data_IF_188433063751
#
_entry.id   IF_188433063751
#
_cell.length_a   1.000
_cell.length_b   1.000
_cell.length_c   1.000
_cell.angle_alpha   90.00
_cell.angle_beta   90.00
_cell.angle_gamma   90.00
#
_symmetry.space_group_name_H-M   'P 1'
#
loop_
_entity.id
_entity.type
_entity.pdbx_description
1 polymer ?
#
# COMPACT_ATOMS: atom_id res chain seq x y z
N UNK A 1 -31.55 3.54 -10.18
CA UNK A 1 -33.35 3.86 -9.93
C UNK A 1 -33.31 5.19 -10.05
N UNK A 2 -34.27 6.07 -10.64
CA UNK A 2 -34.32 7.61 -10.91
C UNK A 2 -35.63 8.35 -9.49
N UNK A 3 -34.73 8.94 -8.34
CA UNK A 3 -35.36 9.16 -7.33
C UNK A 3 -37.17 10.00 -7.42
N UNK A 4 -37.75 9.06 -7.31
CA UNK A 4 -39.12 9.48 -6.90
C UNK A 4 -38.96 10.80 -5.78
N UNK A 5 -39.38 11.95 -7.28
CA UNK A 5 -39.83 13.29 -6.32
C UNK A 5 -41.15 13.31 -5.65
N UNK A 6 -40.98 13.17 -4.17
CA UNK A 6 -42.23 13.07 -3.70
C UNK A 6 -42.15 14.42 -2.35
N UNK A 7 -41.45 15.80 -2.74
CA UNK A 7 -41.29 17.00 -2.56
C UNK A 7 -41.09 17.89 -3.51
N UNK A 8 -41.42 19.41 -3.25
CA UNK A 8 -41.77 20.24 -4.33
C UNK A 8 -41.50 21.86 -3.43
N UNK A 9 -41.58 22.70 -3.93
CA UNK A 9 -41.93 23.84 -3.60
C UNK A 9 -43.22 24.64 -3.78
N UNK A 10 -44.24 25.14 -3.04
CA UNK A 10 -45.35 26.38 -3.44
C UNK A 10 -44.87 27.34 -3.98
N UNK A 11 -45.65 28.27 -4.41
CA UNK A 11 -45.52 29.56 -4.81
C UNK A 11 -45.03 30.83 -3.45
N UNK A 12 -45.01 30.09 -2.24
CA UNK A 12 -44.23 31.11 -1.15
C UNK A 12 -43.18 30.62 -0.77
N UNK A 13 -42.52 29.33 -1.52
CA UNK A 13 -41.29 29.04 -0.99
C UNK A 13 -41.10 27.56 -0.12
N UNK A 14 -42.38 27.21 0.33
CA UNK A 14 -42.66 26.33 1.43
C UNK A 14 -42.50 25.10 0.94
N UNK A 15 -41.72 23.81 1.42
CA UNK A 15 -41.43 22.34 1.05
C UNK A 15 -42.95 22.10 1.24
N UNK A 16 -43.70 21.25 0.20
CA UNK A 16 -44.81 20.92 0.11
C UNK A 16 -44.30 19.08 -0.09
N UNK A 17 -45.10 18.21 0.54
CA UNK A 17 -45.32 17.09 -0.04
C UNK A 17 -46.53 16.55 -1.20
N UNK A 18 -46.33 15.43 -1.53
CA UNK A 18 -47.26 15.05 -2.87
C UNK A 18 -48.68 14.24 -1.68
N UNK A 19 -48.47 14.34 -1.10
CA UNK A 19 -49.84 13.53 -0.46
C UNK A 19 -50.33 14.91 0.39
N UNK A 20 -49.79 16.17 0.15
CA UNK A 20 -50.33 17.87 1.16
C UNK A 20 -50.94 18.28 -0.11
N UNK A 21 -50.83 18.24 -0.91
CA UNK A 21 -51.32 19.03 -2.44
C UNK A 21 -52.61 18.21 -3.25
N UNK A 22 -53.31 18.70 -3.89
CA UNK A 22 -54.28 18.44 -5.03
C UNK A 22 -53.59 17.74 -6.09
N UNK A 23 -54.38 16.92 -6.39
CA UNK A 23 -53.84 15.59 -7.59
C UNK A 23 -53.49 17.11 -8.78
N UNK A 24 -52.85 16.99 -9.55
CA UNK A 24 -52.34 17.36 -10.64
C UNK A 24 -52.27 18.07 -11.04
N UNK A 25 -52.15 19.23 -12.09
CA UNK A 25 -51.35 20.68 -12.17
C UNK A 25 -52.11 21.83 -11.31
N UNK A 26 -53.29 21.38 -10.65
CA UNK A 26 -53.98 21.84 -9.37
C UNK A 26 -53.01 21.89 -8.11
N UNK A 27 -51.95 21.49 -8.24
CA UNK A 27 -50.82 21.42 -6.74
C UNK A 27 -50.20 23.10 -6.44
N UNK A 28 -50.05 23.81 -7.77
CA UNK A 28 -49.27 24.78 -7.39
C UNK A 28 -48.42 24.51 -7.39
N UNK A 29 -47.49 23.60 -7.54
CA UNK A 29 -46.04 23.37 -7.21
C UNK A 29 -44.72 23.71 -8.12
N UNK A 30 -44.52 23.57 -7.69
CA UNK A 30 -42.77 24.05 -8.93
C UNK A 30 -41.27 23.25 -8.20
N UNK A 31 -40.80 23.13 -9.16
CA UNK A 31 -39.29 22.19 -9.45
C UNK A 31 -38.40 23.24 -8.58
N UNK A 32 -37.59 22.61 -7.51
CA UNK A 32 -36.55 23.23 -7.00
C UNK A 32 -35.35 24.01 -7.59
N UNK A 33 -35.06 23.34 -8.91
CA UNK A 33 -34.16 23.64 -9.99
C UNK A 33 -34.79 24.71 -10.57
N UNK A 34 -35.34 24.27 -11.53
CA UNK A 34 -35.48 24.87 -12.64
C UNK A 34 -37.16 26.08 -13.03
N UNK A 35 -37.58 25.53 -11.56
CA UNK A 35 -38.43 26.50 -11.17
C UNK A 35 -39.99 26.02 -12.50
N UNK A 36 -40.06 25.36 -13.28
CA UNK A 36 -41.29 25.17 -14.11
C UNK A 36 -42.49 24.82 -13.08
N UNK A 37 -43.50 24.89 -13.60
CA UNK A 37 -44.73 24.17 -12.91
C UNK A 37 -44.51 22.18 -12.46
N UNK A 38 -45.57 21.74 -12.16
CA UNK A 38 -45.16 20.29 -11.37
C UNK A 38 -46.78 20.25 -11.15
N UNK A 39 -46.99 18.89 -11.59
CA UNK A 39 -48.14 18.15 -11.79
C UNK A 39 -47.72 16.64 -10.59
N UNK A 40 -48.82 16.92 -9.75
CA UNK A 40 -48.47 16.02 -8.74
C UNK A 40 -49.44 14.77 -9.19
N UNK A 41 -48.64 13.70 -9.61
CA UNK A 41 -48.81 12.48 -9.69
C UNK A 41 -49.48 11.67 -8.86
N UNK A 42 -50.69 11.43 -8.35
CA UNK A 42 -51.50 10.52 -7.08
C UNK A 42 -52.25 9.73 -8.28
N UNK A 43 -51.89 8.17 -7.64
CA UNK A 43 -52.81 7.29 -8.30
C UNK A 43 -52.46 6.14 -7.77
N UNK A 44 -53.14 5.25 -8.22
CA UNK A 44 -52.93 3.93 -7.97
C UNK A 44 -52.41 2.49 -8.51
N UNK A 45 -51.83 2.97 -9.82
CA UNK A 45 -51.07 2.25 -10.57
C UNK A 45 -49.26 2.62 -10.36
N UNK A 46 -48.96 3.56 -10.06
CA UNK A 46 -47.82 4.21 -9.76
C UNK A 46 -47.55 5.22 -8.30
N UNK A 47 -46.57 4.86 -8.23
CA UNK A 47 -46.06 5.70 -6.80
C UNK A 47 -46.24 7.25 -7.36
N UNK A 48 -46.84 7.80 -5.68
CA UNK A 48 -47.04 9.22 -5.66
C UNK A 48 -45.86 9.91 -5.95
N UNK A 49 -46.18 11.10 -7.11
CA UNK A 49 -44.53 11.52 -7.42
C UNK A 49 -44.78 12.96 -7.74
N UNK A 50 -44.34 14.24 -7.72
CA UNK A 50 -44.34 15.10 -8.76
C UNK A 50 -43.14 14.98 -9.71
N UNK A 51 -44.37 15.29 -11.24
CA UNK A 51 -43.19 15.57 -12.45
C UNK A 51 -43.81 16.77 -13.11
N UNK A 52 -42.76 17.11 -13.95
CA UNK A 52 -42.54 18.36 -14.53
C UNK A 52 -44.26 18.26 -15.38
N UNK A 53 -44.39 19.69 -15.58
CA UNK A 53 -45.87 19.51 -16.76
C UNK A 53 -44.98 19.91 -17.80
N UNK A 54 -46.12 18.68 -19.18
CA UNK A 54 -45.42 18.77 -20.14
C UNK A 54 -43.91 18.08 -20.56
N UNK A 55 -43.78 17.45 -19.60
CA UNK A 55 -42.26 16.84 -19.65
C UNK A 55 -40.88 17.78 -20.02
N UNK A 56 -41.32 18.79 -18.87
CA UNK A 56 -39.87 20.34 -19.08
C UNK A 56 -39.07 19.49 -18.18
N UNK A 57 -38.90 18.60 -18.14
CA UNK A 57 -37.82 17.79 -17.23
C UNK A 57 -36.38 18.01 -17.82
N UNK A 58 -35.20 18.60 -16.94
CA UNK A 58 -34.16 18.96 -17.46
C UNK A 58 -32.83 17.80 -16.40
N UNK A 59 -31.69 17.47 -16.78
CA UNK A 59 -30.79 16.83 -16.71
C UNK A 59 -30.44 17.11 -15.29
N UNK A 60 -30.11 18.50 -14.54
CA UNK A 60 -30.17 19.46 -13.32
C UNK A 60 -31.29 19.50 -12.35
N UNK A 61 -32.75 18.83 -12.99
CA UNK A 61 -33.71 18.60 -11.88
C UNK A 61 -33.74 17.85 -10.90
N UNK A 62 -32.75 16.91 -10.88
CA UNK A 62 -32.54 15.89 -10.34
C UNK A 62 -31.39 16.14 -8.82
N UNK A 63 -30.96 17.17 -9.49
CA UNK A 63 -30.41 17.79 -7.93
C UNK A 63 -31.38 18.68 -6.86
N UNK A 64 -32.43 18.64 -7.25
CA UNK A 64 -33.67 19.83 -6.69
C UNK A 64 -34.04 18.72 -5.76
N UNK A 65 -34.12 17.43 -6.11
CA UNK A 65 -35.01 16.12 -5.18
C UNK A 65 -33.44 15.50 -3.95
N UNK A 66 -32.75 15.99 -4.75
CA UNK A 66 -31.38 15.54 -3.12
C UNK A 66 -31.17 17.39 -2.59
N UNK A 67 -31.29 18.55 -2.79
CA UNK A 67 -31.63 19.83 -2.32
C UNK A 67 -32.40 19.70 -1.52
N UNK A 68 -33.71 19.15 -1.43
CA UNK A 68 -34.94 19.47 -0.47
C UNK A 68 -34.87 17.94 0.29
N UNK A 69 -34.04 17.04 0.14
CA UNK A 69 -34.22 15.87 0.39
C UNK A 69 -33.18 16.26 1.78
N UNK A 70 -31.81 17.44 1.60
CA UNK A 70 -31.15 17.71 2.70
C UNK A 70 -31.30 18.95 3.59
N UNK A 71 -32.08 19.35 2.89
CA UNK A 71 -33.20 20.30 3.81
C UNK A 71 -34.26 19.34 4.76
N UNK A 72 -34.70 18.92 4.38
CA UNK A 72 -35.25 18.15 5.24
C UNK A 72 -34.38 17.03 6.15
N UNK A 73 -32.81 16.70 5.92
CA UNK A 73 -32.42 16.31 6.73
C UNK A 73 -31.97 17.22 7.72
N UNK A 74 -32.08 18.86 7.82
CA UNK A 74 -31.61 20.01 8.52
C UNK A 74 -32.63 19.71 8.94
N UNK A 75 -33.85 19.43 9.40
CA UNK A 75 -35.16 19.90 9.54
C UNK A 75 -34.88 18.35 10.71
N UNK A 76 -34.33 17.04 10.63
CA UNK A 76 -34.45 16.39 11.14
C UNK A 76 -33.41 16.33 12.29
N UNK A 77 -32.49 17.35 11.54
CA UNK A 77 -31.03 17.28 12.72
C UNK A 77 -32.12 17.99 13.85
N UNK A 78 -32.07 19.04 13.37
CA UNK A 78 -33.78 20.47 14.36
C UNK A 78 -34.49 19.49 15.32
N UNK A 79 -35.27 18.88 14.42
CA UNK A 79 -36.17 17.72 15.21
C UNK A 79 -35.41 17.00 16.59
N UNK A 80 -34.16 16.44 16.66
CA UNK A 80 -33.90 15.09 17.31
C UNK A 80 -32.74 16.15 18.10
N UNK A 81 -32.77 17.57 17.75
CA UNK A 81 -31.86 18.35 19.03
C UNK A 81 -33.01 19.01 19.98
N UNK A 82 -33.83 19.50 19.39
CA UNK A 82 -35.00 19.92 20.19
C UNK A 82 -35.60 19.28 21.32
N UNK A 83 -35.45 17.60 20.46
CA UNK A 83 -36.18 16.69 21.85
C UNK A 83 -35.11 15.99 22.68
N UNK A 84 -34.04 16.81 22.73
CA UNK A 84 -32.88 15.88 23.24
C UNK A 84 -32.46 14.83 22.90
N UNK A 85 -32.86 14.23 21.85
CA UNK A 85 -32.66 12.86 21.17
C UNK A 85 -31.57 12.85 20.02
N UNK A 86 -30.77 13.91 19.91
CA UNK A 86 -29.77 13.63 19.34
C UNK A 86 -28.49 12.71 20.04
N UNK A 87 -28.56 11.92 19.46
CA UNK A 87 -26.90 11.06 20.47
C UNK A 87 -25.93 10.64 19.64
N UNK A 88 -25.11 10.95 19.43
CA UNK A 88 -23.62 10.83 18.31
C UNK A 88 -23.44 9.20 18.85
N UNK A 89 -22.98 8.79 17.50
CA UNK A 89 -22.27 7.26 17.88
C UNK A 89 -21.05 7.63 18.33
N UNK A 90 -20.21 6.25 18.79
CA UNK A 90 -18.82 6.41 19.73
C UNK A 90 -17.79 6.29 17.93
N UNK A 91 -16.60 7.77 18.41
CA UNK A 91 -15.91 7.97 17.37
C UNK A 91 -14.78 6.61 17.35
N UNK A 92 -14.72 6.02 16.39
CA UNK A 92 -13.47 5.56 16.36
C UNK A 92 -12.72 5.44 15.33
N UNK A 93 -11.23 5.28 15.13
CA UNK A 93 -10.40 5.84 15.07
C UNK A 93 -8.87 4.40 14.95
N UNK A 94 -8.06 4.36 14.71
CA UNK A 94 -6.78 3.57 14.55
C UNK A 94 -5.51 4.27 15.18
N UNK A 95 -4.76 3.64 15.53
CA UNK A 95 -3.49 3.66 16.22
C UNK A 95 -2.75 2.56 15.71
N UNK A 96 -1.81 2.79 14.74
CA UNK A 96 -0.56 1.74 14.47
C UNK A 96 0.74 2.05 13.57
N UNK A 97 1.55 0.97 13.17
CA UNK A 97 2.88 1.40 12.53
C UNK A 97 2.90 0.10 11.43
N UNK A 98 3.16 0.17 10.08
CA UNK A 98 3.26 -0.78 9.10
C UNK A 98 5.03 0.11 8.62
N UNK A 99 5.77 -0.52 9.15
CA UNK A 99 6.99 -1.39 8.70
C UNK A 99 7.23 -2.69 8.47
N UNK A 100 8.72 -2.62 8.20
CA UNK A 100 9.37 -3.40 8.03
C UNK A 100 9.40 -5.36 9.19
N UNK A 101 9.72 -4.45 10.40
CA UNK A 101 9.63 -5.18 11.56
C UNK A 101 7.71 -5.25 12.42
N UNK A 102 6.98 -4.53 12.33
CA UNK A 102 6.06 -4.80 12.42
C UNK A 102 4.89 -4.17 12.03
N UNK A 103 4.08 -4.84 11.56
CA UNK A 103 2.73 -4.27 11.00
C UNK A 103 1.61 -4.40 12.17
N UNK A 104 0.74 -3.16 12.50
CA UNK A 104 0.00 -3.56 13.67
C UNK A 104 -0.85 -2.27 13.44
N UNK A 105 -2.22 -2.49 13.61
CA UNK A 105 -3.26 -1.38 13.79
C UNK A 105 -4.34 -1.92 14.63
N UNK A 106 -4.43 -1.40 15.40
CA UNK A 106 -5.80 -1.45 16.22
C UNK A 106 -6.79 0.02 16.68
N UNK A 107 -7.95 -0.53 16.75
CA UNK A 107 -8.79 0.66 16.69
C UNK A 107 -8.59 1.14 18.19
N UNK A 108 -9.13 2.34 18.04
CA UNK A 108 -9.57 3.13 19.48
C UNK A 108 -10.81 3.82 19.00
N UNK A 109 -11.49 3.43 20.39
CA UNK A 109 -12.97 3.95 20.22
C UNK A 109 -13.28 4.90 21.43
N UNK A 110 -13.80 6.01 21.18
CA UNK A 110 -14.50 6.48 22.57
C UNK A 110 -15.65 6.95 22.52
N UNK A 111 -16.60 7.69 23.32
CA UNK A 111 -17.56 8.17 23.32
C UNK A 111 -17.32 9.81 23.79
N UNK A 112 -18.61 10.52 22.68
CA UNK A 112 -17.96 12.18 22.79
C UNK A 112 -19.54 12.55 22.44
N UNK A 113 -20.19 13.13 23.47
CA UNK A 113 -21.69 13.80 23.33
C UNK A 113 -21.85 15.23 23.52
N UNK A 114 -22.85 15.75 23.24
CA UNK A 114 -23.74 17.06 22.97
C UNK A 114 -23.66 17.90 24.69
N UNK A 115 -23.26 18.57 24.41
CA UNK A 115 -23.11 19.54 25.61
C UNK A 115 -23.78 20.98 25.73
N UNK A 116 -25.16 21.11 25.77
CA UNK A 116 -25.03 22.54 25.65
C UNK A 116 -25.77 22.69 24.53
N UNK A 117 -25.96 24.36 24.21
CA UNK A 117 -27.38 24.31 22.77
C UNK A 117 -26.22 24.51 21.73
N UNK A 118 -27.06 23.92 20.84
CA UNK A 118 -26.57 24.43 19.43
C UNK A 118 -26.96 25.98 18.93
N UNK A 119 -25.68 26.74 18.03
CA UNK A 119 -25.90 27.70 16.99
C UNK A 119 -26.37 27.11 15.93
N UNK A 120 -27.43 27.91 15.30
CA UNK A 120 -27.92 27.28 14.11
C UNK A 120 -27.45 28.29 12.98
N UNK A 121 -27.28 27.55 11.90
CA UNK A 121 -27.00 28.42 10.39
C UNK A 121 -28.14 28.47 9.85
N UNK A 122 -28.35 30.11 9.18
CA UNK A 122 -29.62 30.08 8.31
C UNK A 122 -28.82 29.92 6.75
N UNK A 123 -29.87 29.30 6.15
CA UNK A 123 -29.58 28.80 4.40
C UNK A 123 -27.98 28.49 4.25
N UNK A 124 -27.45 27.45 5.43
CA UNK A 124 -26.26 27.23 5.18
C UNK A 124 -26.23 26.48 3.80
N UNK A 125 -24.84 26.92 3.26
CA UNK A 125 -24.04 26.40 1.58
C UNK A 125 -24.07 24.66 1.92
N UNK A 126 -23.55 23.76 1.01
CA UNK A 126 -24.01 22.54 0.88
C UNK A 126 -22.75 21.59 1.44
N UNK A 127 -21.73 22.60 1.75
CA UNK A 127 -20.05 22.33 2.18
C UNK A 127 -20.16 23.13 3.46
N UNK A 128 -21.13 23.80 3.66
CA UNK A 128 -20.55 24.81 5.36
C UNK A 128 -21.56 23.43 6.72
N UNK A 129 -21.41 24.32 7.98
CA UNK A 129 -21.94 23.55 8.64
C UNK A 129 -22.89 24.19 8.77
N UNK A 130 -24.36 22.76 9.43
CA UNK A 130 -25.04 23.48 9.70
C UNK A 130 -25.74 24.06 11.42
N UNK A 131 -25.26 23.44 11.88
CA UNK A 131 -24.69 23.98 13.13
C UNK A 131 -23.73 24.10 14.03
N UNK A 132 -23.22 24.40 15.23
CA UNK A 132 -22.10 24.39 15.57
C UNK A 132 -22.15 24.05 17.30
N UNK A 133 -21.63 23.71 18.13
CA UNK A 133 -21.85 23.56 19.93
C UNK A 133 -20.48 22.71 19.81
N UNK A 134 -20.74 22.42 21.36
CA UNK A 134 -19.63 22.01 22.18
C UNK A 134 -19.81 20.23 22.54
N UNK A 135 -18.81 19.55 22.58
CA UNK A 135 -18.82 18.25 23.36
C UNK A 135 -18.41 18.03 24.70
N UNK A 136 -19.03 17.60 25.30
CA UNK A 136 -18.55 16.63 26.68
C UNK A 136 -17.31 16.61 26.88
N UNK A 137 -16.48 16.39 25.77
CA UNK A 137 -14.83 16.24 26.01
C UNK A 137 -14.28 17.86 26.21
N UNK A 138 -15.21 19.02 25.68
CA UNK A 138 -14.39 20.44 25.63
C UNK A 138 -14.20 20.71 24.37
N UNK A 139 -14.01 19.92 23.26
CA UNK A 139 -13.38 20.49 22.20
C UNK A 139 -15.14 20.69 21.32
N UNK A 140 -14.70 21.63 20.64
CA UNK A 140 -15.64 22.81 19.78
C UNK A 140 -16.27 21.52 18.56
N UNK A 141 -17.60 21.72 17.94
CA UNK A 141 -18.35 20.49 17.57
C UNK A 141 -18.92 21.81 16.38
N UNK A 142 -18.82 20.87 15.21
CA UNK A 142 -19.75 21.34 13.98
C UNK A 142 -20.24 20.08 13.20
N UNK A 143 -21.74 20.59 12.72
CA UNK A 143 -22.80 19.72 12.40
C UNK A 143 -22.75 19.56 10.81
N UNK A 144 -22.73 18.48 10.25
CA UNK A 144 -22.81 18.91 8.50
C UNK A 144 -24.27 17.96 8.18
N UNK A 145 -25.12 18.12 7.15
CA UNK A 145 -25.58 17.40 6.18
C UNK A 145 -25.64 17.33 4.84
N UNK A 146 -25.74 15.86 4.60
CA UNK A 146 -25.10 15.56 3.20
C UNK A 146 -26.00 14.63 2.51
N UNK A 147 -26.11 14.27 1.22
CA UNK A 147 -27.17 13.45 0.30
C UNK A 147 -26.25 12.54 -0.50
N UNK A 148 -26.48 11.73 0.05
CA UNK A 148 -25.94 10.28 -1.16
C UNK A 148 -23.82 10.51 -0.66
N UNK A 149 -23.35 10.07 -1.71
CA UNK A 149 -21.99 10.59 -2.01
C UNK A 149 -21.66 11.69 -1.83
N UNK A 150 -22.20 12.57 -1.25
CA UNK A 150 -21.70 14.50 -1.51
C UNK A 150 -20.23 14.51 -1.45
N UNK A 151 -20.14 15.90 -1.59
CA UNK A 151 -18.90 16.48 -1.54
C UNK A 151 -18.44 16.61 0.11
N UNK A 152 -16.95 16.46 0.18
CA UNK A 152 -16.49 16.81 1.15
C UNK A 152 -17.17 17.92 2.41
N UNK A 153 -16.62 17.87 3.47
CA UNK A 153 -17.43 19.37 4.22
C UNK A 153 -16.54 20.24 3.96
N UNK A 154 -16.40 21.75 3.98
CA UNK A 154 -15.58 23.10 3.83
C UNK A 154 -15.09 22.59 5.55
N UNK A 155 -14.03 22.86 5.74
CA UNK A 155 -13.15 23.01 7.14
C UNK A 155 -12.58 24.58 7.31
N UNK A 156 -12.93 25.17 6.15
CA UNK A 156 -11.26 26.51 6.23
C UNK A 156 -11.89 27.36 7.36
N UNK A 157 -13.18 27.58 7.60
CA UNK A 157 -13.95 28.35 8.77
C UNK A 157 -13.98 27.85 10.34
N UNK A 158 -13.19 26.61 10.52
CA UNK A 158 -13.67 25.64 11.24
C UNK A 158 -12.05 25.71 12.25
N UNK A 159 -12.14 26.04 14.01
CA UNK A 159 -10.82 26.23 14.39
C UNK A 159 -10.10 24.32 14.52
N UNK A 160 -8.67 24.48 14.31
CA UNK A 160 -8.25 23.34 14.07
C UNK A 160 -8.61 22.05 14.67
N UNK A 161 -8.80 22.10 16.32
CA UNK A 161 -9.37 21.25 17.22
C UNK A 161 -11.15 20.94 17.08
N UNK A 162 -11.70 21.45 15.99
CA UNK A 162 -13.40 21.05 15.78
C UNK A 162 -13.26 19.84 15.30
N UNK A 163 -13.95 19.16 16.26
CA UNK A 163 -14.70 17.91 15.92
C UNK A 163 -15.74 17.81 14.93
N UNK A 164 -15.77 17.23 13.80
CA UNK A 164 -16.92 17.63 12.65
C UNK A 164 -17.85 15.82 12.89
N UNK A 165 -18.89 15.90 12.94
CA UNK A 165 -19.96 14.59 12.30
C UNK A 165 -20.76 15.27 11.07
N UNK A 166 -21.18 14.36 10.45
CA UNK A 166 -22.06 14.46 8.77
C UNK A 166 -23.53 13.74 9.09
N UNK A 167 -24.60 14.40 9.06
CA UNK A 167 -25.75 13.31 8.98
C UNK A 167 -25.93 13.17 7.42
N UNK A 168 -25.46 12.04 7.18
CA UNK A 168 -25.82 11.43 5.50
C UNK A 168 -27.28 10.97 5.60
N UNK A 169 -28.03 11.67 4.73
CA UNK A 169 -29.40 11.43 4.03
C UNK A 169 -29.06 11.04 2.82
N UNK A 170 -29.95 9.53 2.59
CA UNK A 170 -29.85 8.76 1.85
C UNK A 170 -31.39 9.24 0.95
N UNK A 171 -31.59 9.70 -0.61
CA UNK A 171 -32.83 10.26 -1.08
C UNK A 171 -33.55 9.20 -1.65
N UNK A 172 -33.76 7.87 -0.35
CA UNK A 172 -34.41 7.23 -0.99
C UNK A 172 -35.51 6.69 -0.14
N UNK A 173 -36.71 6.97 -0.91
CA UNK A 173 -37.98 7.10 0.51
C UNK A 173 -38.61 5.75 0.05
N UNK A 174 -39.17 5.23 1.31
CA UNK A 174 -39.45 4.18 0.90
C UNK A 174 -41.26 3.58 0.49
N UNK A 175 -41.61 2.82 -0.23
CA UNK A 175 -42.57 2.89 -1.07
C UNK A 175 -43.62 3.30 -0.32
N UNK A 176 -44.64 4.38 -0.90
CA UNK A 176 -45.91 5.14 -0.15
C UNK A 176 -45.25 6.14 0.31
N UNK A 177 -44.35 6.47 1.11
CA UNK A 177 -44.07 8.18 1.33
C UNK A 177 -44.68 9.35 0.57
N UNK A 178 -45.80 10.29 1.39
CA UNK A 178 -46.40 10.96 0.68
C UNK A 178 -46.65 12.44 1.19
N UNK A 179 -46.31 12.41 2.85
CA UNK A 179 -46.39 13.18 4.04
C UNK A 179 -45.21 13.89 4.34
N UNK A 180 -45.08 15.53 5.44
CA UNK A 180 -43.54 15.65 5.94
C UNK A 180 -43.59 14.17 7.10
N UNK A 181 -44.55 13.81 7.63
CA UNK A 181 -44.21 12.80 8.89
C UNK A 181 -43.36 11.46 8.27
N UNK A 182 -44.29 11.00 7.72
CA UNK A 182 -43.47 9.63 6.77
C UNK A 182 -42.39 9.83 6.05
N UNK A 183 -42.18 10.57 5.69
CA UNK A 183 -40.15 11.11 5.19
C UNK A 183 -39.67 11.72 6.38
N UNK A 184 -40.13 12.01 7.87
CA UNK A 184 -39.03 12.28 9.01
C UNK A 184 -39.28 10.78 9.46
N UNK A 185 -39.99 9.99 9.33
CA UNK A 185 -40.29 8.62 10.13
C UNK A 185 -38.96 7.53 9.67
N UNK A 186 -39.22 7.63 7.98
CA UNK A 186 -38.26 7.05 7.39
C UNK A 186 -36.73 7.74 7.24
N UNK A 187 -36.22 9.21 7.71
CA UNK A 187 -35.01 9.56 7.98
C UNK A 187 -34.77 8.85 9.14
N UNK A 188 -35.53 8.55 10.36
CA UNK A 188 -35.27 8.18 11.84
C UNK A 188 -34.44 6.26 11.73
N UNK A 189 -34.36 6.55 10.88
CA UNK A 189 -34.37 4.82 10.29
C UNK A 189 -32.96 4.52 9.27
N UNK A 190 -32.77 5.84 8.20
CA UNK A 190 -31.89 5.67 7.16
C UNK A 190 -31.10 6.97 7.66
N UNK A 191 -31.27 7.68 8.12
CA UNK A 191 -29.58 8.34 8.03
C UNK A 191 -28.97 8.26 9.15
N UNK A 192 -27.82 8.46 9.01
CA UNK A 192 -26.88 7.78 9.69
C UNK A 192 -26.14 8.78 10.25
N UNK A 193 -25.24 8.90 11.21
CA UNK A 193 -24.26 10.30 11.79
C UNK A 193 -22.69 9.41 11.14
N UNK A 194 -21.79 9.97 10.48
CA UNK A 194 -20.99 9.42 9.95
C UNK A 194 -19.49 10.90 10.82
N UNK A 195 -18.79 10.69 11.73
CA UNK A 195 -17.87 10.95 12.12
C UNK A 195 -16.78 11.67 11.02
N UNK A 196 -16.05 12.66 10.94
CA UNK A 196 -15.25 13.14 10.23
C UNK A 196 -13.89 13.30 10.94
N UNK A 197 -13.76 13.46 12.15
CA UNK A 197 -12.86 14.00 12.89
C UNK A 197 -13.40 14.58 14.36
N UNK A 198 -12.56 14.06 15.04
CA UNK A 198 -13.10 14.47 16.71
C UNK A 198 -11.28 14.41 17.26
N UNK A 199 -10.83 15.42 17.98
CA UNK A 199 -9.99 15.53 18.79
C UNK A 199 -9.08 14.72 20.17
N UNK A 200 -8.48 14.17 19.98
CA UNK A 200 -7.76 13.09 21.02
C UNK A 200 -7.81 13.85 22.52
N UNK A 201 -8.70 14.01 22.81
CA UNK A 201 -8.64 14.83 24.01
C UNK A 201 -8.16 14.05 25.46
N UNK A 202 -8.38 13.10 25.29
CA UNK A 202 -7.66 12.23 26.60
C UNK A 202 -6.89 11.57 26.17
N UNK A 203 -6.36 11.96 25.26
CA UNK A 203 -4.92 10.87 24.99
C UNK A 203 -4.97 9.92 24.70
N UNK A 204 -6.05 9.00 24.33
CA UNK A 204 -6.27 7.48 24.01
C UNK A 204 -5.69 6.93 22.79
N UNK A 205 -6.03 7.81 21.63
CA UNK A 205 -5.09 7.15 20.47
C UNK A 205 -3.92 7.43 20.50
N UNK A 206 -3.56 8.53 21.00
CA UNK A 206 -1.93 8.85 21.51
C UNK A 206 -1.76 7.85 22.96
N UNK A 207 -1.90 7.68 23.71
CA UNK A 207 -1.35 6.29 24.41
C UNK A 207 -1.45 4.62 23.45
N UNK A 208 -2.48 4.41 22.58
CA UNK A 208 -2.11 3.59 22.60
C UNK A 208 -1.44 3.36 20.82
N UNK A 209 -1.00 4.23 20.21
CA UNK A 209 0.13 4.63 19.38
C UNK A 209 1.65 4.71 19.81
N UNK A 210 1.57 4.63 21.28
CA UNK A 210 2.86 5.12 21.98
C UNK A 210 3.23 3.44 21.97
N UNK A 211 2.21 3.01 22.53
CA UNK A 211 2.28 1.41 23.12
C UNK A 211 2.97 0.13 21.71
N UNK A 212 2.04 0.86 20.72
CA UNK A 212 2.42 -0.15 19.34
C UNK A 212 3.87 0.40 18.87
N UNK A 213 4.23 1.80 18.73
CA UNK A 213 5.64 1.90 18.36
C UNK A 213 6.51 1.70 19.62
N UNK A 214 6.40 1.18 20.84
CA UNK A 214 7.33 0.49 21.79
C UNK A 214 7.62 -0.68 21.32
N UNK A 215 6.57 -1.60 21.27
CA UNK A 215 6.27 -2.68 20.68
C UNK A 215 7.29 -2.87 19.34
N UNK A 216 7.34 -1.94 18.11
CA UNK A 216 8.03 -2.05 17.03
C UNK A 216 9.74 -1.50 17.01
N UNK A 217 9.74 -0.65 18.07
CA UNK A 217 10.88 -0.33 18.70
C UNK A 217 11.58 -1.94 19.50
N UNK A 218 11.23 -2.50 19.79
CA UNK A 218 11.32 -3.93 20.54
C UNK A 218 11.60 -5.00 19.66
N UNK A 219 10.53 -4.71 18.44
CA UNK A 219 10.84 -5.87 17.48
C UNK A 219 12.10 -5.83 16.92
N UNK A 220 12.38 -4.49 16.43
CA UNK A 220 13.77 -3.82 15.50
C UNK A 220 14.93 -4.16 16.62
N UNK A 221 14.72 -4.19 17.68
CA UNK A 221 15.57 -4.06 18.81
C UNK A 221 16.01 -5.77 18.76
N UNK A 222 15.11 -6.50 18.93
CA UNK A 222 15.49 -7.99 18.78
C UNK A 222 15.83 -8.46 17.25
N UNK A 223 15.32 -7.53 16.11
CA UNK A 223 16.59 -8.05 15.08
C UNK A 223 17.31 -7.66 14.35
N UNK A 224 17.85 -6.47 15.23
CA UNK A 224 19.16 -5.45 15.23
C UNK A 224 20.27 -7.11 16.15
N UNK A 225 19.99 -7.52 17.22
CA UNK A 225 20.83 -7.81 17.97
C UNK A 225 20.68 -9.30 17.27
N UNK A 226 20.07 -10.19 16.82
CA UNK A 226 20.17 -11.58 15.88
C UNK A 226 20.76 -11.12 14.72
N UNK A 227 20.97 -9.93 13.96
CA UNK A 227 22.04 -9.89 12.92
C UNK A 227 23.44 -9.66 13.54
N UNK A 228 23.88 -8.75 14.61
CA UNK A 228 24.71 -8.73 15.58
C UNK A 228 25.44 -10.51 15.77
N UNK A 229 24.48 -11.25 15.94
CA UNK A 229 24.90 -12.63 16.59
C UNK A 229 25.73 -13.33 15.72
N UNK A 230 24.30 -13.20 14.44
CA UNK A 230 24.79 -13.89 13.29
C UNK A 230 26.14 -13.45 12.34
N UNK A 231 26.29 -12.25 12.32
CA UNK A 231 27.47 -11.60 12.12
C UNK A 231 28.95 -11.98 13.14
N UNK A 232 28.69 -11.91 14.71
CA UNK A 232 29.99 -12.72 15.56
C UNK A 232 29.91 -13.74 15.04
N UNK A 233 29.01 -14.74 15.35
CA UNK A 233 29.15 -16.28 14.50
C UNK A 233 29.77 -16.25 13.31
N UNK A 234 29.19 -15.51 12.08
CA UNK A 234 30.03 -15.46 10.67
C UNK A 234 31.81 -15.15 10.78
N UNK A 235 31.60 -14.18 11.76
CA UNK A 235 33.23 -13.78 12.07
C UNK A 235 33.98 -14.58 12.87
N UNK A 236 33.74 -15.45 13.78
CA UNK A 236 34.30 -16.37 14.19
C UNK A 236 34.60 -18.14 13.09
N UNK A 237 33.67 -18.13 12.72
CA UNK A 237 33.42 -18.90 11.66
C UNK A 237 34.61 -18.81 10.44
N UNK A 238 34.89 -17.57 10.35
CA UNK A 238 36.08 -17.09 9.21
C UNK A 238 37.28 -17.11 10.08
N UNK A 239 37.33 -16.37 11.03
CA UNK A 239 38.48 -16.53 11.76
C UNK A 239 39.39 -18.27 12.44
N UNK A 240 38.20 -19.10 12.16
CA UNK A 240 38.96 -20.76 12.63
C UNK A 240 38.78 -21.03 11.05
N UNK A 241 38.38 -21.28 10.52
CA UNK A 241 39.24 -21.57 8.78
C UNK A 241 40.31 -20.84 9.13
N UNK A 242 40.65 -19.62 8.17
CA UNK A 242 41.77 -19.09 8.68
C UNK A 242 43.01 -19.62 9.58
N UNK A 243 43.42 -19.86 10.65
CA UNK A 243 43.62 -20.76 11.51
C UNK A 243 44.03 -21.99 11.10
N UNK A 244 42.78 -23.01 10.24
CA UNK A 244 42.93 -24.43 10.15
C UNK A 244 44.08 -24.06 8.38
N UNK A 245 43.75 -23.10 8.12
CA UNK A 245 44.55 -22.74 6.85
C UNK A 245 46.32 -22.31 6.90
N UNK A 246 46.27 -21.79 7.98
CA UNK A 246 47.80 -21.19 8.78
C UNK A 246 48.35 -22.61 8.74
N UNK A 247 47.78 -23.01 9.93
CA UNK A 247 48.14 -24.52 10.29
C UNK A 247 47.90 -25.51 8.83
N UNK A 248 47.42 -25.99 7.86
CA UNK A 248 47.92 -26.62 6.55
C UNK A 248 48.97 -25.81 6.07
N UNK A 249 49.28 -24.51 6.13
CA UNK A 249 50.70 -23.72 4.99
C UNK A 249 51.90 -23.98 5.81
N UNK A 250 52.13 -23.96 7.40
CA UNK A 250 53.40 -24.55 7.93
C UNK A 250 53.49 -25.86 8.20
N UNK A 251 52.58 -26.93 7.48
CA UNK A 251 52.90 -28.28 7.49
C UNK A 251 53.15 -29.18 6.37
N UNK A 252 54.00 -27.87 5.25
CA UNK A 252 54.23 -28.39 4.09
C UNK A 252 55.47 -28.38 3.86
N UNK A 253 56.93 -29.47 3.49
CA UNK A 253 57.55 -30.07 3.81
C UNK A 253 58.47 -29.23 3.06
N UNK A 254 59.39 -28.33 3.17
CA UNK A 254 60.53 -27.74 2.69
C UNK A 254 61.21 -28.46 1.61
N UNK A 255 61.15 -28.70 0.39
CA UNK A 255 62.04 -28.77 -0.67
C UNK A 255 62.54 -27.53 -1.61
N UNK A 256 63.69 -27.83 -1.04
CA UNK A 256 64.46 -26.29 -2.08
C UNK A 256 64.57 -26.77 -3.21
N UNK A 257 64.76 -25.77 -4.02
CA UNK A 257 65.97 -25.73 -5.55
C UNK A 257 65.68 -25.02 -6.86
N UNK A 258 66.06 -23.87 -7.10
CA UNK A 258 66.72 -23.18 -7.79
C UNK A 258 65.04 -22.81 -8.98
N UNK A 259 65.69 -21.39 -9.26
CA UNK A 259 64.94 -20.16 -10.58
C UNK A 259 66.04 -21.28 -11.89
N UNK A 260 64.44 -20.98 -12.56
CA UNK A 260 65.34 -20.42 -14.11
C UNK A 260 64.57 -20.15 -14.70
N UNK A 261 64.05 -18.85 -15.76
CA UNK A 261 63.01 -18.49 -16.48
C UNK A 261 63.46 -19.45 -18.13
N UNK A 262 62.25 -19.92 -19.01
CA UNK A 262 62.04 -19.36 -20.39
C UNK A 262 60.85 -20.21 -20.73
N UNK A 263 60.35 -19.23 -21.72
CA UNK A 263 58.60 -19.66 -22.34
C UNK A 263 58.81 -21.19 -23.29
N UNK A 264 58.00 -21.82 -23.64
CA UNK A 264 57.42 -22.94 -24.12
C UNK A 264 57.80 -23.41 -25.45
N UNK A 265 58.40 -24.34 -26.00
CA UNK A 265 58.31 -24.91 -27.49
C UNK A 265 57.95 -26.09 -27.60
N UNK A 266 57.26 -26.04 -28.31
CA UNK A 266 56.41 -27.50 -28.66
C UNK A 266 57.20 -29.30 -28.72
N UNK A 267 56.24 -29.79 -28.83
CA UNK A 267 55.96 -31.32 -29.55
C UNK A 267 56.98 -32.64 -29.13
N UNK A 268 55.69 -33.67 -28.59
CA UNK A 268 55.71 -34.95 -28.98
C UNK A 268 55.39 -36.20 -28.05
N UNK A 269 54.01 -36.29 -27.78
CA UNK A 269 53.11 -37.27 -27.46
C UNK A 269 53.37 -38.83 -26.53
N UNK A 270 52.88 -39.27 -26.09
CA UNK A 270 51.24 -39.65 -25.95
C UNK A 270 50.14 -39.80 -24.99
N UNK A 271 49.14 -39.55 -25.15
CA UNK A 271 47.69 -39.92 -24.82
C UNK A 271 47.40 -41.00 -23.60
N UNK A 272 46.39 -40.48 -22.65
CA UNK A 272 44.71 -40.08 -23.15
C UNK A 272 44.32 -39.98 -21.87
N UNK A 273 43.06 -39.93 -22.05
CA UNK A 273 42.17 -38.56 -23.07
C UNK A 273 41.83 -37.44 -22.23
N UNK A 274 41.69 -36.37 -22.38
CA UNK A 274 40.96 -35.09 -22.18
C UNK A 274 39.92 -34.97 -23.03
N UNK A 275 38.84 -35.00 -22.55
CA UNK A 275 37.80 -34.96 -23.53
C UNK A 275 37.48 -33.12 -23.67
N UNK A 276 38.20 -32.68 -24.46
CA UNK A 276 37.76 -31.30 -25.25
C UNK A 276 37.04 -31.75 -26.43
N UNK A 277 35.51 -30.94 -25.48
CA UNK A 277 34.64 -30.37 -25.93
C UNK A 277 34.63 -28.84 -26.35
N UNK A 278 34.32 -29.17 -28.29
CA UNK A 278 34.76 -27.98 -28.92
C UNK A 278 34.35 -26.74 -28.40
N UNK A 279 34.44 -24.81 -28.59
CA UNK A 279 34.02 -24.39 -28.48
C UNK A 279 32.51 -23.72 -29.39
N UNK A 280 31.96 -24.37 -28.61
CA UNK A 280 29.98 -23.81 -29.27
C UNK A 280 29.88 -22.26 -28.99
N UNK A 281 29.19 -22.14 -30.48
CA UNK A 281 29.39 -20.46 -30.68
C UNK A 281 28.05 -19.93 -29.70
N UNK A 282 28.70 -19.08 -28.68
CA UNK A 282 27.64 -18.30 -28.06
C UNK A 282 26.37 -17.75 -28.66
N UNK A 283 24.93 -18.62 -27.90
CA UNK A 283 24.24 -17.96 -28.35
C UNK A 283 23.36 -16.83 -27.85
N UNK A 284 23.22 -15.40 -28.36
CA UNK A 284 22.78 -14.24 -27.36
C UNK A 284 21.39 -14.53 -26.86
N UNK A 285 20.60 -15.28 -27.49
CA UNK A 285 18.87 -15.25 -27.30
C UNK A 285 18.63 -16.13 -25.85
N UNK A 286 19.41 -17.19 -25.55
CA UNK A 286 19.59 -17.95 -24.12
C UNK A 286 19.47 -17.32 -23.08
N UNK A 287 18.64 -17.74 -22.31
CA UNK A 287 18.44 -17.46 -20.83
C UNK A 287 18.08 -18.55 -19.88
N UNK A 288 19.21 -18.56 -19.03
CA UNK A 288 19.11 -19.52 -17.68
C UNK A 288 18.75 -18.81 -16.63
N UNK A 289 17.52 -19.18 -16.36
CA UNK A 289 16.59 -18.69 -15.24
C UNK A 289 17.11 -18.98 -13.95
N UNK A 290 18.22 -19.96 -13.65
CA UNK A 290 19.23 -20.47 -12.39
C UNK A 290 20.37 -19.58 -12.07
N UNK A 291 20.22 -18.40 -13.20
CA UNK A 291 21.62 -17.36 -12.94
C UNK A 291 20.90 -15.95 -13.17
N UNK A 292 19.99 -15.90 -12.93
CA UNK A 292 19.05 -14.66 -12.52
C UNK A 292 20.02 -13.54 -13.45
N UNK A 293 19.41 -12.33 -14.37
CA UNK A 293 19.94 -11.37 -14.87
C UNK A 293 21.47 -11.51 -15.34
N UNK A 294 22.18 -12.78 -15.92
CA UNK A 294 22.93 -12.76 -16.63
C UNK A 294 23.02 -11.68 -18.25
N UNK A 295 24.19 -11.45 -18.25
CA UNK A 295 24.27 -10.70 -19.61
C UNK A 295 24.25 -11.36 -21.05
N UNK A 296 23.49 -11.18 -21.95
CA UNK A 296 23.25 -12.05 -23.24
C UNK A 296 24.61 -12.63 -23.82
N UNK A 297 24.81 -13.88 -23.89
CA UNK A 297 25.84 -14.31 -24.81
C UNK A 297 26.73 -14.07 -23.60
N UNK A 298 27.15 -13.83 -22.22
CA UNK A 298 28.44 -13.76 -21.09
C UNK A 298 28.98 -15.15 -21.44
N UNK A 299 30.25 -15.02 -20.61
CA UNK A 299 30.64 -16.10 -20.39
C UNK A 299 30.37 -16.61 -19.06
N UNK A 300 30.06 -18.17 -18.39
CA UNK A 300 29.92 -18.78 -17.11
C UNK A 300 31.35 -18.97 -16.86
N UNK A 301 32.25 -18.54 -15.96
CA UNK A 301 33.00 -19.25 -14.68
C UNK A 301 32.51 -20.30 -13.86
N UNK A 302 32.97 -21.69 -13.54
CA UNK A 302 32.49 -22.29 -12.61
C UNK A 302 33.74 -22.71 -11.99
N UNK A 303 33.24 -22.39 -10.38
CA UNK A 303 34.17 -22.84 -9.30
C UNK A 303 34.17 -23.92 -8.39
N UNK A 304 34.48 -25.10 -8.55
CA UNK A 304 34.15 -26.24 -7.31
C UNK A 304 34.82 -26.39 -6.38
N UNK A 305 34.34 -26.30 -5.22
CA UNK A 305 34.86 -25.89 -3.86
C UNK A 305 35.02 -27.30 -2.93
N UNK A 306 34.21 -27.84 -2.94
CA UNK A 306 33.81 -28.96 -2.18
C UNK A 306 32.57 -29.99 -3.22
N UNK A 307 32.65 -31.27 -2.45
CA UNK A 307 31.67 -32.61 -3.37
C UNK A 307 30.14 -31.75 -3.81
N UNK A 308 29.51 -30.81 -2.82
CA UNK A 308 28.27 -30.41 -2.43
C UNK A 308 28.21 -28.72 -3.00
N UNK A 309 29.41 -28.27 -3.22
CA UNK A 309 29.83 -26.58 -3.11
C UNK A 309 30.17 -26.09 -4.18
N UNK A 310 29.75 -25.58 -5.26
CA UNK A 310 30.22 -24.91 -6.67
C UNK A 310 29.05 -23.91 -6.99
N UNK A 311 29.84 -23.09 -7.43
CA UNK A 311 29.69 -21.39 -7.35
C UNK A 311 29.98 -21.04 -8.76
N UNK A 312 28.72 -20.38 -9.25
CA UNK A 312 29.01 -19.76 -11.08
C UNK A 312 28.77 -18.15 -10.77
N UNK A 313 30.06 -18.10 -11.81
CA UNK A 313 30.29 -16.23 -11.68
C UNK A 313 29.88 -15.82 -12.90
N UNK A 314 29.20 -14.60 -13.29
CA UNK A 314 29.08 -14.53 -14.59
C UNK A 314 28.80 -12.90 -14.63
N UNK A 315 28.99 -12.26 -15.85
CA UNK A 315 28.52 -10.77 -16.27
C UNK A 315 26.93 -10.13 -15.89
N UNK A 316 26.35 -9.42 -15.26
CA UNK A 316 25.25 -8.73 -15.33
C UNK A 316 24.84 -8.07 -16.14
N UNK A 317 23.36 -8.35 -16.81
CA UNK A 317 22.77 -7.40 -17.79
C UNK A 317 22.51 -5.74 -17.41
N UNK A 318 22.65 -5.17 -18.04
CA UNK A 318 22.30 -3.64 -17.11
C UNK A 318 20.76 -3.42 -17.14
N UNK A 319 20.48 -3.63 -17.94
CA UNK A 319 19.00 -3.30 -17.26
C UNK A 319 18.08 -3.79 -16.27
N UNK A 320 18.86 -5.21 -15.49
CA UNK A 320 18.54 -6.02 -14.52
C UNK A 320 19.61 -5.32 -13.04
N UNK A 321 20.41 -4.77 -13.23
CA UNK A 321 21.25 -3.89 -12.41
C UNK A 321 20.47 -2.72 -11.75
N UNK A 322 20.37 -1.54 -13.02
CA UNK A 322 19.26 -0.88 -12.95
C UNK A 322 18.13 -0.92 -12.37
N UNK A 323 17.17 -1.97 -13.03
CA UNK A 323 15.87 -2.13 -11.98
C UNK A 323 16.07 -2.81 -10.17
N UNK A 324 16.95 -3.54 -10.29
CA UNK A 324 17.56 -3.54 -8.75
C UNK A 324 18.02 -2.37 -7.67
N UNK A 325 18.14 -1.03 -8.93
CA UNK A 325 19.08 0.15 -8.24
C UNK A 325 20.36 0.23 -7.57
N UNK A 326 21.17 -0.53 -8.63
CA UNK A 326 22.42 -0.97 -8.23
C UNK A 326 23.59 -0.31 -9.24
N UNK A 327 23.16 0.80 -10.04
CA UNK A 327 23.81 1.38 -10.89
C UNK A 327 24.98 1.76 -10.37
N UNK A 328 26.47 1.68 -11.06
CA UNK A 328 27.23 2.27 -10.81
C UNK A 328 27.18 3.60 -10.92
N UNK A 329 27.84 4.49 -10.35
CA UNK A 329 27.73 6.07 -9.78
C UNK A 329 28.58 7.00 -10.40
N UNK A 330 29.28 6.31 -11.60
CA UNK A 330 30.39 6.93 -12.89
C UNK A 330 29.94 6.74 -14.30
N UNK A 331 30.13 8.15 -15.14
CA UNK A 331 30.00 8.31 -15.84
C UNK A 331 30.53 7.20 -17.00
N UNK A 332 31.01 5.97 -16.90
CA UNK A 332 31.36 4.99 -17.85
C UNK A 332 30.54 3.61 -17.54
N UNK A 333 30.45 2.77 -18.40
CA UNK A 333 29.31 1.81 -18.05
C UNK A 333 30.58 0.87 -17.24
N UNK A 334 30.59 1.04 -15.96
CA UNK A 334 31.68 -0.68 -15.44
C UNK A 334 30.57 -1.61 -15.25
N UNK A 335 30.90 -3.12 -15.94
CA UNK A 335 30.55 -4.19 -15.93
C UNK A 335 30.07 -4.52 -14.61
N UNK A 336 29.21 -5.21 -14.10
CA UNK A 336 28.74 -5.25 -12.86
C UNK A 336 29.07 -7.62 -13.24
N UNK A 337 29.07 -7.42 -12.34
CA UNK A 337 28.86 -9.41 -11.92
C UNK A 337 28.33 -9.50 -10.34
N UNK A 338 27.70 -11.09 -11.28
CA UNK A 338 27.18 -11.79 -9.90
C UNK A 338 27.59 -13.00 -9.80
N UNK A 339 27.80 -13.64 -8.62
CA UNK A 339 27.86 -15.00 -8.42
C UNK A 339 26.57 -16.16 -7.99
N UNK A 340 26.28 -17.12 -8.08
CA UNK A 340 25.22 -17.93 -7.83
C UNK A 340 25.37 -19.07 -7.45
N UNK A 341 24.99 -20.35 -6.54
CA UNK A 341 25.22 -21.66 -5.83
C UNK A 341 24.92 -22.37 -7.45
N UNK A 342 26.04 -23.21 -8.17
CA UNK A 342 25.54 -23.96 -9.14
C UNK A 342 24.39 -24.96 -8.91
N UNK A 343 24.13 -25.59 -7.99
CA UNK A 343 23.68 -26.67 -7.46
C UNK A 343 21.48 -26.45 -6.64
N UNK A 344 21.91 -24.49 -7.11
CA UNK A 344 20.51 -24.06 -6.33
C UNK A 344 21.00 -23.78 -4.62
N UNK A 345 20.07 -22.98 -4.29
CA UNK A 345 19.87 -21.80 -3.02
C UNK A 345 19.65 -23.03 -2.05
N UNK A 346 21.09 -23.34 -1.25
CA UNK A 346 20.61 -24.04 -0.02
C UNK A 346 20.81 -23.16 1.38
N UNK A 347 19.66 -23.45 2.32
CA UNK A 347 19.53 -22.85 3.62
C UNK A 347 21.24 -22.11 3.87
N UNK A 348 21.14 -20.64 4.10
CA UNK A 348 22.57 -19.99 3.98
C UNK A 348 23.45 -19.59 3.16
N UNK A 349 23.27 -20.42 2.24
CA UNK A 349 24.05 -20.05 1.02
C UNK A 349 24.49 -18.80 0.79
N UNK A 350 23.86 -17.73 1.42
CA UNK A 350 23.96 -15.84 1.18
C UNK A 350 24.84 -16.09 2.00
N UNK A 351 25.93 -16.67 2.97
CA UNK A 351 26.41 -16.44 4.21
C UNK A 351 27.69 -17.19 3.73
N UNK A 352 28.11 -18.27 2.29
CA UNK A 352 28.90 -18.36 1.88
C UNK A 352 30.45 -17.94 1.57
N UNK A 353 30.28 -16.67 0.80
CA UNK A 353 31.04 -16.14 0.58
C UNK A 353 31.30 -14.88 1.30
N UNK A 354 32.91 -14.17 1.51
CA UNK A 354 33.26 -13.24 2.91
C UNK A 354 32.79 -11.94 1.94
N UNK A 355 32.25 -10.83 2.98
CA UNK A 355 31.80 -9.85 2.19
C UNK A 355 32.93 -9.15 1.66
N UNK A 356 34.20 -9.55 1.83
CA UNK A 356 35.22 -9.02 0.91
C UNK A 356 34.95 -9.40 -1.05
N UNK A 357 34.18 -10.33 -0.90
CA UNK A 357 33.77 -10.96 -2.33
C UNK A 357 32.32 -10.24 -3.01
N UNK A 358 31.53 -10.31 -2.13
CA UNK A 358 30.12 -9.34 -2.74
C UNK A 358 28.93 -9.85 -1.26
N UNK A 359 27.94 -9.22 -1.73
CA UNK A 359 26.85 -9.37 -0.54
C UNK A 359 25.72 -10.17 -1.25
N UNK A 360 25.30 -10.79 -0.57
CA UNK A 360 24.16 -12.07 -0.84
C UNK A 360 23.33 -11.18 -1.17
N UNK A 361 22.22 -11.31 -2.03
CA UNK A 361 20.93 -11.09 -2.55
C UNK A 361 19.83 -12.08 -2.67
N UNK A 362 19.21 -11.88 -1.31
CA UNK A 362 18.03 -13.23 -1.16
C UNK A 362 17.39 -13.17 -2.44
N UNK A 363 16.66 -11.87 -2.60
CA UNK A 363 15.46 -11.68 -3.53
C UNK A 363 15.80 -11.79 -4.90
N UNK A 364 17.33 -11.80 -5.16
CA UNK A 364 17.01 -11.83 -6.81
C UNK A 364 18.47 -13.21 -7.09
N UNK A 365 18.69 -13.81 -5.34
CA UNK A 365 19.30 -14.84 -5.38
C UNK A 365 20.40 -15.42 -6.17
N UNK A 366 21.47 -14.33 -6.27
CA UNK A 366 22.91 -14.16 -6.49
C UNK A 366 23.69 -13.29 -5.20
N UNK A 367 25.00 -13.21 -5.32
CA UNK A 367 25.92 -11.93 -4.94
C UNK A 367 26.31 -11.35 -5.82
N UNK A 368 26.05 -9.80 -5.30
CA UNK A 368 26.81 -8.77 -6.34
C UNK A 368 28.25 -8.86 -5.46
N UNK A 369 28.90 -9.12 -6.82
CA UNK A 369 30.54 -8.97 -6.88
C UNK A 369 30.83 -7.77 -6.47
N UNK A 370 31.58 -7.43 -5.43
CA UNK A 370 31.98 -6.09 -5.44
C UNK A 370 33.19 -5.57 -6.51
N UNK A 371 33.85 -7.00 -6.65
CA UNK A 371 34.90 -6.38 -8.29
C UNK A 371 35.33 -7.45 -8.30
N UNK A 372 35.74 -8.12 -9.74
CA UNK A 372 36.64 -9.13 -10.64
C UNK A 372 37.65 -9.34 -9.93
N UNK A 373 38.73 -9.03 -9.47
CA UNK A 373 39.58 -9.21 -8.55
C UNK A 373 39.51 -10.22 -7.50
N UNK A 374 38.97 -9.50 -6.40
CA UNK A 374 38.37 -9.64 -5.17
C UNK A 374 37.44 -11.44 -5.22
N UNK A 375 36.68 -11.27 -6.21
CA UNK A 375 35.58 -12.26 -6.44
C UNK A 375 36.93 -14.31 -6.59
N UNK A 376 37.52 -13.50 -8.01
CA UNK A 376 38.57 -14.48 -9.07
C UNK A 376 39.65 -15.10 -7.41
N UNK A 377 40.56 -13.86 -6.80
CA UNK A 377 41.24 -13.83 -6.12
C UNK A 377 40.52 -15.14 -4.96
N UNK A 378 39.50 -14.88 -4.85
CA UNK A 378 38.86 -15.63 -3.56
C UNK A 378 38.62 -16.92 -3.82
N UNK A 379 37.55 -17.21 -5.08
CA UNK A 379 37.33 -18.48 -5.56
C UNK A 379 38.61 -19.36 -6.28
N UNK A 380 39.46 -18.52 -7.06
CA UNK A 380 40.38 -19.80 -7.83
C UNK A 380 41.24 -20.54 -6.87
N UNK A 381 42.18 -19.99 -5.51
CA UNK A 381 43.05 -20.84 -4.92
C UNK A 381 42.00 -21.93 -4.17
N UNK A 382 40.58 -21.58 -3.83
CA UNK A 382 39.84 -22.68 -3.56
C UNK A 382 39.10 -23.75 -3.81
N UNK A 383 39.13 -23.82 -5.06
CA UNK A 383 38.41 -24.13 -6.43
C UNK A 383 39.60 -25.53 -6.78
N UNK A 384 39.01 -26.85 -6.77
CA UNK A 384 39.29 -28.30 -6.60
C UNK A 384 39.17 -28.14 -8.09
N UNK A 385 38.16 -27.80 -8.75
CA UNK A 385 37.94 -27.51 -10.08
C UNK A 385 37.56 -26.64 -11.00
N UNK A 386 37.99 -26.40 -11.38
CA UNK A 386 37.55 -24.71 -12.52
C UNK A 386 37.08 -24.71 -14.05
N UNK A 387 36.00 -24.38 -14.45
CA UNK A 387 35.90 -24.70 -16.47
C UNK A 387 35.27 -23.36 -16.44
N UNK A 388 34.77 -22.93 -17.97
CA UNK A 388 34.72 -21.61 -18.06
C UNK A 388 33.54 -21.84 -19.64
N UNK A 389 32.36 -21.44 -19.70
CA UNK A 389 31.70 -21.69 -21.35
C UNK A 389 30.89 -21.33 -21.10
N UNK A 390 29.87 -21.09 -22.47
CA UNK A 390 28.76 -20.10 -22.48
C UNK A 390 27.40 -20.65 -22.07
N UNK A 391 27.19 -21.81 -22.08
CA UNK A 391 26.21 -22.87 -21.81
C UNK A 391 26.63 -23.48 -19.82
N UNK A 392 26.03 -23.46 -18.90
CA UNK A 392 25.68 -23.56 -17.56
C UNK A 392 25.63 -24.90 -17.47
N UNK A 393 24.82 -25.14 -18.43
CA UNK A 393 24.67 -27.16 -18.40
C UNK A 393 25.59 -28.21 -18.54
N UNK A 394 26.61 -27.27 -19.43
CA UNK A 394 27.68 -27.74 -19.60
C UNK A 394 28.55 -28.28 -18.33
N UNK A 395 28.55 -28.09 -17.05
CA UNK A 395 28.48 -27.57 -15.40
C UNK A 395 28.48 -28.46 -15.01
N UNK A 396 26.93 -29.16 -15.48
CA UNK A 396 25.98 -30.07 -14.18
C UNK A 396 26.62 -31.51 -13.53
N UNK A 397 27.57 -31.92 -14.37
CA UNK A 397 28.18 -33.23 -14.37
C UNK A 397 29.82 -32.81 -13.74
N UNK A 398 29.55 -31.55 -13.37
CA UNK A 398 31.62 -31.65 -12.65
C UNK A 398 31.46 -31.13 -11.42
#
# INVERSE_FOLDING_TARGET
MAAVMIMAYDARGEIRFVGDVPKGAGCGCFCPTCKSPLVAKQGFENEWHFAHEASQERPECAVGAENLARSLGIEHLRHLHARGALVLPPYTTHAGVSTLWLSRSEPVTWEAQLVGPLTWRDAPGKAQPVATGMLDTGAPMAFFVQVGAASSPSLEDLPEDCAYATLLVVPSWPRGTRTRQEAMAALTQTAQFQWGYQPDTFGMRATAQREIEAMEQQARGRAAEFERQRSLAAGRRWANIAKAMNQNAAAAPHGGGHHDALSPVLNGTAAAPAAVRGQAKADPEARFAQYPGHAPGCNFQFFRLGPDEAWVFYELDKEFVTQRGMAPAADKPQKVWGIAPAHGHTEGWDECLPPSVGKGDLDAGIYWVRDLMSAVSFLSPRSKASSTGHDPAEFQDL
#
